data_IF_562944927021
#
_entry.id   IF_562944927021
#
_cell.length_a   1.000
_cell.length_b   1.000
_cell.length_c   1.000
_cell.angle_alpha   90.00
_cell.angle_beta   90.00
_cell.angle_gamma   90.00
#
_symmetry.space_group_name_H-M   'P 1'
#
loop_
_entity.id
_entity.type
_entity.pdbx_description
1 polymer ?
#
# COMPACT_ATOMS: atom_id res chain seq x y z
N UNK A 1 8.31 27.35 11.68
CA UNK A 1 9.14 26.49 10.52
C UNK A 1 8.12 25.68 9.95
N UNK A 2 7.44 25.38 9.00
CA UNK A 2 6.02 24.68 8.51
C UNK A 2 6.71 23.30 8.48
N UNK A 3 6.26 22.17 8.76
CA UNK A 3 6.51 21.07 8.78
C UNK A 3 6.43 20.87 7.83
N UNK A 4 7.16 19.51 7.29
CA UNK A 4 7.10 19.03 5.40
C UNK A 4 5.53 18.29 5.34
N UNK A 5 5.02 17.80 6.71
CA UNK A 5 4.35 17.22 6.07
C UNK A 5 2.97 18.52 6.25
N UNK A 6 2.92 19.75 6.75
CA UNK A 6 1.54 20.62 6.61
C UNK A 6 1.53 21.54 5.53
N UNK A 7 3.19 21.56 4.92
CA UNK A 7 3.22 21.80 3.37
C UNK A 7 2.98 20.94 2.28
N UNK A 8 2.74 19.67 2.22
CA UNK A 8 2.17 18.69 1.89
C UNK A 8 0.68 18.53 1.50
N UNK A 9 0.18 18.48 2.67
CA UNK A 9 -0.88 18.20 3.23
C UNK A 9 -1.85 19.61 2.92
N UNK A 10 -1.73 21.41 2.95
CA UNK A 10 -1.85 22.02 2.70
C UNK A 10 -2.21 22.22 1.28
N UNK A 11 -1.43 21.30 0.30
CA UNK A 11 -2.02 21.54 -1.31
C UNK A 11 -2.80 21.06 -1.88
N UNK A 12 -3.68 19.68 -0.49
CA UNK A 12 -5.02 18.98 -1.48
C UNK A 12 -5.96 18.91 -0.12
N UNK A 13 -5.92 20.01 1.23
CA UNK A 13 -6.58 19.86 2.32
C UNK A 13 -7.99 20.27 1.70
N UNK A 14 -7.85 21.00 1.17
CA UNK A 14 -9.66 21.76 0.71
C UNK A 14 -9.94 20.70 -0.21
N UNK A 15 -9.58 19.83 -1.36
CA UNK A 15 -10.05 18.94 -1.74
C UNK A 15 -10.43 17.72 -1.08
N UNK A 16 -9.65 17.64 -0.14
CA UNK A 16 -9.69 16.57 0.47
C UNK A 16 -11.13 16.36 1.42
N UNK A 17 -11.41 17.22 2.03
CA UNK A 17 -12.31 18.09 3.35
C UNK A 17 -13.49 17.56 2.33
N UNK A 18 -13.66 18.42 1.09
CA UNK A 18 -14.85 18.59 0.34
C UNK A 18 -15.33 17.00 0.31
N UNK A 19 -14.29 16.71 -0.68
CA UNK A 19 -14.36 14.68 -1.01
C UNK A 19 -14.80 13.89 0.53
N UNK A 20 -14.37 14.09 1.41
CA UNK A 20 -14.38 13.37 2.59
C UNK A 20 -16.37 13.85 3.26
N UNK A 21 -16.12 15.09 3.44
CA UNK A 21 -17.57 15.88 3.55
C UNK A 21 -18.42 15.07 2.73
N UNK A 22 -18.79 15.33 1.30
CA UNK A 22 -19.06 14.90 -0.03
C UNK A 22 -19.73 13.06 0.20
N UNK A 23 -18.34 12.11 0.84
CA UNK A 23 -18.82 10.75 0.80
C UNK A 23 -18.74 10.26 2.18
N UNK A 24 -18.84 11.16 3.52
CA UNK A 24 -18.85 10.76 4.74
C UNK A 24 -19.92 11.84 6.04
N UNK A 25 -20.27 12.62 5.36
CA UNK A 25 -20.73 13.75 6.10
C UNK A 25 -20.64 13.55 7.18
N UNK A 26 -19.27 13.12 8.20
CA UNK A 26 -18.79 13.09 9.46
C UNK A 26 -17.66 14.23 9.29
N UNK A 27 -17.38 14.95 10.27
CA UNK A 27 -16.57 15.73 10.32
C UNK A 27 -15.70 15.71 11.68
N UNK A 28 -16.03 14.74 12.48
CA UNK A 28 -15.38 14.18 13.44
C UNK A 28 -14.30 12.84 12.86
N UNK A 29 -15.24 12.17 12.62
CA UNK A 29 -14.09 11.19 11.25
C UNK A 29 -13.21 11.75 10.41
N UNK A 30 -13.35 13.23 9.61
CA UNK A 30 -12.53 13.95 8.94
C UNK A 30 -11.20 14.14 10.02
N UNK A 31 -11.49 14.95 11.21
CA UNK A 31 -10.55 15.04 11.97
C UNK A 31 -9.50 13.91 12.82
N UNK A 32 -10.34 12.57 13.12
CA UNK A 32 -9.40 11.47 12.79
C UNK A 32 -8.46 10.94 12.21
N UNK A 33 -9.07 11.25 10.80
CA UNK A 33 -8.43 10.85 9.20
C UNK A 33 -7.05 11.39 9.38
N UNK A 34 -7.35 13.15 9.42
CA UNK A 34 -5.77 13.89 9.78
C UNK A 34 -5.11 13.38 10.36
N UNK A 35 -5.49 13.26 11.69
CA UNK A 35 -4.49 12.87 12.71
C UNK A 35 -3.82 11.61 12.20
N UNK A 36 -4.50 10.47 11.86
CA UNK A 36 -4.13 9.36 11.27
C UNK A 36 -3.08 9.23 10.18
N UNK A 37 -2.78 10.52 9.61
CA UNK A 37 -2.21 10.47 7.99
C UNK A 37 -0.81 11.51 8.82
N UNK A 38 -1.13 12.11 9.89
CA UNK A 38 0.12 12.88 10.37
C UNK A 38 0.81 12.14 11.32
N UNK A 39 -0.05 11.00 11.80
CA UNK A 39 1.00 9.95 12.84
C UNK A 39 2.05 9.10 11.66
N UNK A 40 1.48 8.66 10.99
CA UNK A 40 1.41 7.88 9.71
C UNK A 40 3.02 8.91 9.02
N UNK A 41 2.97 9.63 8.87
CA UNK A 41 3.90 10.55 8.36
C UNK A 41 5.17 10.82 9.20
N UNK A 42 4.60 11.14 10.67
CA UNK A 42 5.62 11.30 11.86
C UNK A 42 6.56 9.85 11.91
N UNK A 43 5.39 7.97 11.59
CA UNK A 43 6.60 7.02 11.61
C UNK A 43 7.11 6.79 10.28
N UNK A 44 7.15 7.40 9.32
CA UNK A 44 7.67 7.16 7.96
C UNK A 44 9.09 7.43 8.08
N UNK A 45 9.82 6.33 7.80
CA UNK A 45 11.40 6.20 7.54
C UNK A 45 11.93 7.13 6.92
N UNK A 46 12.96 7.52 7.25
CA UNK A 46 13.66 9.05 6.26
C UNK A 46 13.89 8.32 4.50
N UNK A 47 13.80 7.15 4.79
CA UNK A 47 14.85 6.32 3.03
C UNK A 47 13.44 6.82 2.52
N UNK A 48 11.83 6.37 2.91
CA UNK A 48 10.57 6.22 2.16
C UNK A 48 10.73 7.86 1.94
N UNK A 49 10.92 8.52 2.88
CA UNK A 49 10.38 9.81 2.82
C UNK A 49 11.70 10.88 1.77
N UNK A 50 12.68 9.97 1.64
CA UNK A 50 13.98 10.45 0.55
C UNK A 50 13.33 9.85 -1.08
N UNK A 51 12.33 9.03 -1.21
CA UNK A 51 11.80 8.37 -2.05
C UNK A 51 10.95 8.93 -2.59
N UNK A 52 9.83 9.19 -1.76
CA UNK A 52 8.92 10.49 -2.13
C UNK A 52 9.06 11.34 -2.45
N UNK A 53 10.03 12.17 -2.04
CA UNK A 53 10.71 13.60 -2.83
C UNK A 53 10.93 13.52 -3.71
N UNK A 54 11.70 12.12 -4.19
CA UNK A 54 12.04 11.63 -5.36
C UNK A 54 11.13 11.77 -6.42
N UNK A 55 10.02 11.03 -6.21
CA UNK A 55 9.01 10.96 -6.77
C UNK A 55 7.94 12.31 -7.20
N UNK A 56 7.90 13.12 -6.20
CA UNK A 56 7.22 14.43 -6.44
C UNK A 56 7.96 15.35 -7.45
N UNK A 57 9.78 15.06 -7.15
CA UNK A 57 10.29 16.31 -8.08
C UNK A 57 10.05 14.92 -9.86
N UNK A 58 9.56 13.75 -10.14
CA UNK A 58 9.72 13.72 -10.99
C UNK A 58 7.72 13.24 -11.27
N UNK A 59 6.77 13.20 -12.11
CA UNK A 59 5.98 12.33 -11.37
C UNK A 59 5.57 11.70 -12.72
N UNK A 60 5.79 11.61 -13.73
CA UNK A 60 6.59 10.52 -14.71
C UNK A 60 7.53 8.90 -14.17
N UNK A 61 7.93 9.22 -12.89
CA UNK A 61 9.19 8.28 -12.45
C UNK A 61 8.62 6.69 -13.14
N UNK A 62 7.34 6.13 -12.67
CA UNK A 62 6.63 4.86 -12.99
C UNK A 62 6.89 4.74 -14.66
N UNK A 63 6.85 5.62 -15.74
CA UNK A 63 7.33 5.32 -16.82
C UNK A 63 8.63 5.16 -17.07
N UNK A 64 9.60 5.56 -16.50
CA UNK A 64 11.02 4.60 -16.39
C UNK A 64 11.48 3.31 -17.09
N UNK A 65 12.63 3.61 -17.65
CA UNK A 65 13.26 1.83 -18.27
C UNK A 65 13.52 1.34 -16.54
N UNK A 66 13.80 1.61 -15.50
CA UNK A 66 13.81 1.12 -14.15
C UNK A 66 12.66 0.61 -13.69
N UNK A 67 11.37 1.04 -14.06
CA UNK A 67 10.15 0.38 -13.37
C UNK A 67 9.86 -1.25 -14.70
N UNK A 68 10.02 -2.07 -13.50
CA UNK A 68 9.64 -3.95 -13.62
C UNK A 68 8.52 -4.08 -12.83
N UNK A 69 7.43 -4.42 -13.76
CA UNK A 69 6.16 -4.53 -13.03
C UNK A 69 6.01 -5.87 -13.25
N UNK A 70 5.55 -6.62 -11.63
CA UNK A 70 4.63 -8.19 -11.53
C UNK A 70 3.52 -8.38 -10.98
N UNK A 71 2.84 -8.59 -11.60
CA UNK A 71 1.30 -9.03 -10.66
C UNK A 71 1.06 -10.48 -10.53
N UNK A 72 0.75 -10.53 -9.56
CA UNK A 72 0.53 -12.22 -8.79
C UNK A 72 -0.61 -12.35 -8.12
N UNK A 73 -0.92 -14.03 -7.96
CA UNK A 73 -1.75 -13.91 -7.27
C UNK A 73 -0.92 -14.91 -5.67
N UNK A 74 -0.75 -14.09 -4.94
CA UNK A 74 0.01 -14.85 -2.87
C UNK A 74 -0.18 -16.51 -3.53
N UNK A 75 -1.41 -16.60 -3.08
CA UNK A 75 -1.43 -18.16 -3.07
C UNK A 75 -0.92 -18.95 -3.86
N UNK A 76 -1.28 -18.83 -5.54
CA UNK A 76 -0.44 -19.14 -6.78
C UNK A 76 0.63 -19.58 -6.60
N UNK A 77 1.28 -18.10 -6.54
CA UNK A 77 2.69 -18.13 -6.74
C UNK A 77 3.82 -18.39 -5.21
N UNK A 78 2.98 -18.36 -4.11
CA UNK A 78 4.07 -18.74 -2.49
C UNK A 78 3.38 -19.34 -1.85
N UNK A 79 2.22 -19.83 -2.10
CA UNK A 79 0.97 -20.45 -1.08
C UNK A 79 0.31 -19.10 0.23
N UNK A 80 1.61 -18.42 0.48
CA UNK A 80 1.18 -17.50 1.63
C UNK A 80 1.82 -16.07 1.24
N UNK A 81 1.89 -15.10 2.21
CA UNK A 81 2.42 -13.78 1.70
C UNK A 81 3.85 -14.23 2.85
N UNK A 82 3.57 -15.11 3.88
CA UNK A 82 4.82 -15.49 4.07
C UNK A 82 5.90 -16.01 2.99
N UNK A 83 5.16 -17.07 2.34
CA UNK A 83 6.23 -17.64 1.19
C UNK A 83 6.46 -16.76 0.08
N UNK A 84 5.59 -15.67 -0.30
CA UNK A 84 6.08 -14.73 -0.85
C UNK A 84 7.16 -13.75 -0.43
N UNK A 85 7.39 -13.55 1.08
CA UNK A 85 8.47 -12.75 1.46
C UNK A 85 9.92 -13.75 1.08
N UNK A 86 9.87 -14.95 1.49
CA UNK A 86 11.01 -15.90 0.74
C UNK A 86 11.47 -15.88 -0.36
N UNK A 87 10.54 -15.26 -1.46
CA UNK A 87 10.53 -15.49 -2.66
C UNK A 87 11.49 -13.66 -3.42
N UNK A 88 11.39 -13.06 -2.11
CA UNK A 88 11.42 -11.25 -2.82
C UNK A 88 12.90 -11.12 -3.36
N UNK A 89 14.17 -12.27 -2.83
CA UNK A 89 15.35 -11.96 -3.36
C UNK A 89 15.46 -12.23 -4.80
N UNK A 90 14.36 -13.67 -5.14
CA UNK A 90 14.37 -13.74 -6.51
C UNK A 90 13.40 -12.97 -7.62
N UNK A 91 12.81 -12.11 -7.18
CA UNK A 91 12.31 -11.33 -7.87
C UNK A 91 13.19 -10.10 -7.86
N UNK A 92 13.72 -9.87 -6.78
CA UNK A 92 14.70 -8.53 -7.02
C UNK A 92 15.74 -8.98 -7.99
N UNK A 93 16.16 -9.96 -8.15
CA UNK A 93 17.23 -10.97 -9.40
C UNK A 93 16.61 -10.52 -10.52
N UNK A 94 15.10 -10.83 -10.71
CA UNK A 94 14.83 -10.23 -11.79
C UNK A 94 14.85 -9.10 -11.68
N UNK A 95 14.82 -8.14 -11.31
CA UNK A 95 15.10 -6.58 -11.42
C UNK A 95 13.60 -6.23 -11.18
N UNK A 96 12.79 -7.02 -10.84
CA UNK A 96 11.28 -6.55 -10.29
C UNK A 96 11.51 -5.10 -9.31
N UNK A 97 10.68 -4.23 -9.37
CA UNK A 97 10.78 -2.86 -8.55
C UNK A 97 9.23 -2.64 -8.08
N UNK A 98 8.59 -3.11 -9.04
CA UNK A 98 7.00 -3.04 -8.20
C UNK A 98 5.67 -4.30 -8.60
N UNK A 99 5.44 -4.37 -7.31
CA UNK A 99 4.91 -5.62 -7.31
C UNK A 99 3.19 -5.26 -6.70
N UNK A 100 2.74 -5.89 -8.05
CA UNK A 100 1.20 -5.86 -7.72
C UNK A 100 0.50 -7.31 -7.11
N UNK A 101 0.18 -7.23 -6.25
CA UNK A 101 -0.57 -8.09 -4.85
C UNK A 101 -2.17 -8.58 -5.76
N UNK A 102 -2.33 -9.38 -6.59
CA UNK A 102 -3.77 -9.65 -6.78
C UNK A 102 -4.84 -9.66 -5.42
N UNK A 103 -6.08 -9.30 -4.99
CA UNK A 103 -6.47 -9.65 -3.80
C UNK A 103 -6.38 -10.15 -2.65
N UNK A 104 -5.59 -10.04 -1.62
CA UNK A 104 -5.64 -10.39 -0.73
C UNK A 104 -6.67 -11.09 0.72
N UNK A 105 -8.30 -9.66 0.53
CA UNK A 105 -9.05 -10.62 1.08
C UNK A 105 -10.00 -11.36 1.34
N UNK A 106 -10.68 -11.52 2.42
CA UNK A 106 -11.43 -12.41 2.12
C UNK A 106 -12.64 -12.28 0.88
N UNK A 107 -12.66 -13.08 0.08
CA UNK A 107 -13.81 -13.15 -0.77
C UNK A 107 -14.76 -14.47 -0.96
N UNK A 108 -15.87 -13.95 -1.41
CA UNK A 108 -17.57 -15.12 -1.24
C UNK A 108 -16.96 -16.24 -1.62
N UNK A 109 -17.67 -17.38 -1.06
CA UNK A 109 -17.46 -18.81 -2.04
C UNK A 109 -18.57 -19.51 -2.06
N UNK A 110 -19.53 -19.67 -3.21
CA UNK A 110 -18.02 -20.31 -4.54
C UNK A 110 -18.42 -19.28 -5.57
N UNK A 111 -19.11 -18.20 -5.40
CA UNK A 111 -18.58 -17.78 -6.89
C UNK A 111 -17.93 -16.11 -6.30
N UNK A 112 -17.18 -16.10 -6.95
CA UNK A 112 -15.93 -14.47 -6.98
C UNK A 112 -15.59 -13.93 -8.26
N UNK A 113 -15.11 -12.98 -8.34
CA UNK A 113 -14.86 -12.38 -9.68
C UNK A 113 -12.75 -11.67 -9.50
N UNK A 114 -12.48 -12.95 -9.13
CA UNK A 114 -11.03 -13.21 -8.91
C UNK A 114 -10.87 -12.43 -7.60
N UNK A 115 -11.31 -12.29 -6.86
CA UNK A 115 -11.26 -11.71 -5.49
C UNK A 115 -11.60 -10.37 -5.02
N UNK A 116 -11.80 -9.46 -6.17
CA UNK A 116 -12.22 -7.99 -6.18
C UNK A 116 -13.63 -7.77 -5.16
N UNK A 117 -14.18 -8.64 -5.31
CA UNK A 117 -15.80 -8.26 -4.85
C UNK A 117 -14.77 -9.07 -2.84
N UNK A 118 -14.73 -7.85 -2.17
CA UNK A 118 -14.26 -8.27 -0.93
C UNK A 118 -15.96 -8.69 0.10
N UNK A 119 -15.63 -9.60 0.94
CA UNK A 119 -16.35 -10.02 1.62
C UNK A 119 -16.28 -9.63 3.10
N UNK A 120 -14.91 -9.28 3.43
CA UNK A 120 -14.95 -8.54 5.04
C UNK A 120 -12.81 -8.27 4.72
N UNK A 121 -13.23 -7.11 4.74
CA UNK A 121 -11.80 -6.06 5.41
C UNK A 121 -11.13 -6.38 6.37
N UNK A 122 -11.46 -7.30 6.98
CA UNK A 122 -10.67 -7.29 8.44
C UNK A 122 -9.83 -8.79 8.25
N UNK A 123 -8.86 -8.19 8.14
CA UNK A 123 -7.40 -9.25 7.84
C UNK A 123 -7.01 -10.28 8.95
N UNK A 124 -7.60 -10.14 9.90
CA UNK A 124 -7.89 -11.05 10.74
C UNK A 124 -8.02 -12.78 10.10
N UNK A 125 -9.25 -12.46 9.56
CA UNK A 125 -10.35 -13.42 8.55
C UNK A 125 -9.16 -13.78 7.91
N UNK A 126 -8.02 -14.04 6.80
CA UNK A 126 -7.21 -14.54 5.81
C UNK A 126 -7.13 -15.77 6.03
N UNK A 127 -7.23 -16.88 5.16
CA UNK A 127 -6.88 -18.06 4.85
C UNK A 127 -5.33 -18.14 4.97
N UNK A 128 -4.40 -18.27 6.20
CA UNK A 128 -3.07 -18.25 6.16
C UNK A 128 -1.97 -16.88 5.97
N UNK A 129 -2.89 -16.22 6.32
CA UNK A 129 -2.32 -14.83 6.58
C UNK A 129 -2.85 -14.29 7.91
N UNK A 130 -1.47 -13.94 8.74
CA UNK A 130 -1.64 -13.15 10.12
C UNK A 130 -1.53 -11.67 9.52
N UNK A 131 -2.34 -11.04 10.47
CA UNK A 131 -2.04 -9.07 10.20
C UNK A 131 -0.07 -8.92 10.61
N UNK A 132 0.23 -9.57 11.64
CA UNK A 132 1.73 -9.57 11.50
C UNK A 132 2.45 -9.78 11.06
N UNK A 133 1.80 -10.53 9.86
CA UNK A 133 2.35 -11.41 8.50
C UNK A 133 2.48 -10.26 6.90
N UNK A 134 1.17 -9.76 6.75
CA UNK A 134 1.12 -8.44 6.38
C UNK A 134 2.26 -7.54 6.65
N UNK A 135 2.05 -6.98 7.72
CA UNK A 135 2.86 -5.76 7.55
C UNK A 135 4.68 -6.21 8.03
N UNK A 136 5.08 -7.70 8.59
CA UNK A 136 6.36 -7.64 8.41
C UNK A 136 6.73 -7.90 7.03
N UNK A 137 5.82 -8.56 6.32
CA UNK A 137 5.87 -8.51 4.26
C UNK A 137 6.05 -7.19 3.64
N UNK A 138 5.48 -5.84 3.75
CA UNK A 138 5.32 -4.39 3.99
C UNK A 138 6.95 -4.22 4.25
N UNK A 139 7.15 -4.49 5.38
CA UNK A 139 8.56 -3.84 5.57
C UNK A 139 9.51 -4.48 5.03
N UNK A 140 9.39 -5.64 4.64
CA UNK A 140 10.76 -6.05 3.79
C UNK A 140 10.31 -5.67 2.21
N UNK A 141 8.96 -5.56 1.47
CA UNK A 141 9.05 -5.14 0.37
C UNK A 141 9.99 -3.46 0.43
N UNK A 142 9.61 -2.85 1.60
CA UNK A 142 9.94 -1.41 1.60
C UNK A 142 11.73 -1.33 1.89
N UNK A 143 11.97 -2.41 2.36
CA UNK A 143 13.73 -2.24 2.92
C UNK A 143 14.45 -2.79 1.17
N UNK A 144 13.43 -3.58 0.48
CA UNK A 144 13.83 -3.66 -0.88
C UNK A 144 13.88 -3.05 -1.56
N UNK A 145 13.38 -1.83 -1.42
CA UNK A 145 12.72 -0.70 -2.03
C UNK A 145 11.66 -1.46 -3.32
N UNK A 146 11.05 -2.42 -2.93
CA UNK A 146 9.98 -2.79 -4.11
C UNK A 146 8.62 -2.10 -3.34
N UNK A 147 7.52 -1.85 -4.46
CA UNK A 147 6.36 -1.23 -3.90
C UNK A 147 5.25 -2.03 -4.27
N UNK A 148 4.91 -2.45 -3.05
CA UNK A 148 3.86 -3.48 -3.19
C UNK A 148 2.44 -2.50 -3.19
N UNK A 149 1.56 -2.78 -4.53
CA UNK A 149 0.17 -2.17 -4.77
C UNK A 149 -0.80 -3.29 -4.19
N UNK A 150 -1.71 -2.91 -3.38
CA UNK A 150 -2.89 -4.35 -3.32
C UNK A 150 -3.71 -3.68 -3.83
N UNK A 151 -4.32 -5.13 -4.59
CA UNK A 151 -6.00 -5.02 -5.22
C UNK A 151 -6.49 -5.34 -4.63
N UNK A 152 -7.84 -3.99 -3.96
CA UNK A 152 -8.67 -4.10 -2.98
C UNK A 152 -10.32 -4.54 -3.98
#
# INVERSE_FOLDING_TARGET
MTNEFERRFARHRDELEWLFMELYDDRDALLRFEEMMQTAWKNREEPLRDLDRAREADPFWYRGAGMLGVTMYTDLFARSLRGGMEKLSYLRELGVTYLHLMPLLKMPHPQNDGGYAVEDFDMRNQKGTLPNEVWTGIEQLRKMRMHPCFAA
#
